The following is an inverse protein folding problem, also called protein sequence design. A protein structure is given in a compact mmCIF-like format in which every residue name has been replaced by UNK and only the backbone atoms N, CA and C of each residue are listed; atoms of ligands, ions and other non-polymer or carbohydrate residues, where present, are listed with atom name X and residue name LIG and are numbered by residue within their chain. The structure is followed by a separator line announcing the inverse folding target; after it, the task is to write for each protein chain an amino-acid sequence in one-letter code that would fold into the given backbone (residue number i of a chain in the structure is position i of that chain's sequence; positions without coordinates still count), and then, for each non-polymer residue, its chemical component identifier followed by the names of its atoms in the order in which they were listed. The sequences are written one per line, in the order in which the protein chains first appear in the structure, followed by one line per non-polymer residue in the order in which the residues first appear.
data_IF_152172209633
#
_entry.id   IF_152172209633
#
_cell.length_a   1.000
_cell.length_b   1.000
_cell.length_c   1.000
_cell.angle_alpha   90.00
_cell.angle_beta   90.00
_cell.angle_gamma   90.00
#
_symmetry.space_group_name_H-M   'P 1'
#
loop_
_entity.id
_entity.type
_entity.pdbx_description
1 polymer ?
#
# COMPACT_ATOMS: atom_id res chain seq x y z
N UNK A 1 -10.88 18.08 -1.95
CA UNK A 1 -11.29 16.68 -1.56
C UNK A 1 -11.63 15.62 -2.47
N UNK A 2 -11.89 15.84 -3.94
CA UNK A 2 -11.50 14.56 -4.53
C UNK A 2 -9.83 14.17 -4.36
N UNK A 3 -8.99 14.63 -4.75
CA UNK A 3 -7.33 14.47 -4.78
C UNK A 3 -7.23 13.66 -3.66
N UNK A 4 -7.35 14.67 -2.53
CA UNK A 4 -7.05 13.97 -1.10
C UNK A 4 -7.93 11.85 -1.20
N UNK A 5 -9.12 12.40 -1.47
CA UNK A 5 -9.73 10.36 -1.44
C UNK A 5 -8.94 9.67 -2.77
N UNK A 6 -8.38 10.46 -3.71
CA UNK A 6 -7.50 9.32 -4.77
C UNK A 6 -6.29 9.15 -4.32
N UNK A 7 -5.52 10.00 -3.20
CA UNK A 7 -4.42 10.13 -2.79
C UNK A 7 -4.48 8.69 -1.77
N UNK A 8 -5.13 8.84 -0.99
CA UNK A 8 -6.22 7.80 0.08
C UNK A 8 -5.84 6.08 -0.05
N UNK A 9 -6.69 6.52 -1.66
CA UNK A 9 -6.74 5.09 -2.04
C UNK A 9 -5.91 4.79 -2.99
N UNK A 10 -4.89 5.72 -3.85
CA UNK A 10 -3.52 5.06 -4.36
C UNK A 10 -2.58 4.52 -3.20
N UNK A 11 -2.36 5.16 -2.14
CA UNK A 11 -1.84 4.48 -0.94
C UNK A 11 -2.33 2.91 -0.21
N UNK A 12 -3.87 3.68 -0.26
CA UNK A 12 -4.12 1.84 0.51
C UNK A 12 -3.79 0.56 -0.99
N UNK A 13 -4.40 1.11 -2.24
CA UNK A 13 -4.17 0.45 -3.20
C UNK A 13 -2.45 -0.56 -3.19
N UNK A 14 -1.38 0.08 -2.75
CA UNK A 14 -0.26 -0.40 -3.19
C UNK A 14 0.17 -0.84 -1.41
N UNK A 15 -0.13 -0.16 -0.46
CA UNK A 15 -0.01 -0.49 0.83
C UNK A 15 -0.40 -1.78 1.34
N UNK A 16 -1.39 -2.53 0.51
CA UNK A 16 -2.78 -3.69 0.70
C UNK A 16 -1.77 -4.85 0.09
N UNK A 17 -0.54 -4.60 -0.69
CA UNK A 17 0.28 -5.45 -1.43
C UNK A 17 1.22 -5.80 -1.16
N UNK A 18 1.90 -7.03 -1.00
CA UNK A 18 3.08 -7.28 -1.14
C UNK A 18 4.55 -7.18 -1.65
N UNK A 19 3.74 -8.03 -3.00
CA UNK A 19 4.40 -7.65 -4.22
C UNK A 19 4.67 -6.36 -4.65
N UNK A 20 4.28 -5.34 -3.89
CA UNK A 20 4.53 -3.97 -4.46
C UNK A 20 5.50 -3.34 -3.27
N UNK A 21 5.17 -3.53 -2.03
CA UNK A 21 5.49 -2.90 -0.85
C UNK A 21 5.89 -3.97 0.55
N UNK A 22 6.85 -3.78 1.40
CA UNK A 22 7.00 -4.28 2.29
C UNK A 22 8.07 -3.93 3.36
N UNK A 23 7.30 -3.69 4.46
CA UNK A 23 7.51 -2.93 5.82
C UNK A 23 6.78 -2.02 5.54
N UNK A 24 7.93 -0.95 6.24
CA UNK A 24 7.41 0.75 6.05
C UNK A 24 8.26 1.23 4.36
N UNK A 25 8.27 0.37 3.53
CA UNK A 25 8.75 0.69 2.32
C UNK A 25 7.74 1.51 1.27
N UNK A 26 7.63 2.21 0.39
CA UNK A 26 7.16 2.76 -0.55
C UNK A 26 6.60 4.23 -0.24
N UNK A 27 6.12 4.86 -0.69
CA UNK A 27 5.64 6.53 -0.67
C UNK A 27 4.82 6.62 -1.94
N UNK A 28 3.47 7.94 -1.33
CA UNK A 28 3.03 8.28 -2.12
C UNK A 28 2.61 9.93 -2.12
N UNK A 29 2.16 10.43 -3.14
CA UNK A 29 2.18 12.15 -2.70
C UNK A 29 0.98 12.69 -3.90
N UNK A 30 -0.05 13.08 -3.80
CA UNK A 30 -0.25 14.20 -4.43
C UNK A 30 -0.48 15.59 -4.41
N UNK A 31 -0.12 16.30 -5.96
CA UNK A 31 0.02 18.00 -6.16
C UNK A 31 -1.23 18.53 -6.21
N UNK A 32 -1.81 19.32 -5.29
CA UNK A 32 -3.06 20.36 -5.44
C UNK A 32 -3.03 21.47 -6.09
N UNK A 33 -3.95 22.14 -6.63
CA UNK A 33 -4.13 23.16 -7.46
C UNK A 33 -3.53 24.23 -6.51
N UNK A 34 -3.80 24.39 -5.75
CA UNK A 34 -3.26 25.88 -4.79
C UNK A 34 -1.46 25.40 -4.39
N UNK A 35 -0.97 24.56 -5.19
CA UNK A 35 0.71 24.70 -4.86
C UNK A 35 0.74 23.91 -3.89
N UNK A 36 -0.04 23.24 -3.26
CA UNK A 36 0.27 22.24 -1.86
C UNK A 36 0.86 20.88 -2.22
N UNK A 37 1.67 19.93 -1.71
CA UNK A 37 1.68 18.77 -2.15
C UNK A 37 1.24 17.89 -0.71
N UNK A 38 0.33 16.91 -0.92
CA UNK A 38 0.17 15.56 0.49
C UNK A 38 0.80 14.51 -0.22
N UNK A 39 2.07 14.38 0.87
CA UNK A 39 2.63 13.03 0.70
C UNK A 39 2.83 12.17 2.23
N UNK A 40 3.05 11.36 1.67
CA UNK A 40 3.19 10.10 3.16
C UNK A 40 4.32 10.00 3.95
N UNK A 41 3.47 10.48 5.02
CA UNK A 41 4.40 10.82 6.39
C UNK A 41 5.28 9.53 6.57
N UNK A 42 6.53 9.85 7.25
CA UNK A 42 7.78 9.24 7.87
C UNK A 42 7.18 7.97 9.09
N UNK A 43 7.15 6.50 8.98
CA UNK A 43 6.76 6.46 10.27
C UNK A 43 5.17 5.40 10.27
N UNK A 44 4.58 6.15 9.33
CA UNK A 44 3.58 5.59 8.51
C UNK A 44 3.47 4.66 7.63
N UNK A 45 2.74 3.57 7.12
CA UNK A 45 2.56 2.50 6.24
C UNK A 45 2.10 3.29 5.12
N UNK A 46 1.72 2.90 4.04
CA UNK A 46 1.10 3.44 2.64
C UNK A 46 -0.79 3.16 2.95
N UNK A 47 -0.91 1.73 4.01
CA UNK A 47 -2.12 1.53 4.32
C UNK A 47 -2.73 1.91 5.87
N UNK A 48 -2.05 2.76 6.33
CA UNK A 48 -1.95 3.79 7.22
C UNK A 48 -2.52 5.48 7.17
N UNK A 49 -2.75 5.56 5.83
CA UNK A 49 -2.63 6.77 4.90
C UNK A 49 -4.25 7.06 4.61
N UNK A 50 -5.04 8.02 5.85
CA UNK A 50 -6.16 8.33 5.99
C UNK A 50 -6.48 9.78 5.07
N UNK A 51 -7.45 9.86 5.48
CA UNK A 51 -8.51 11.87 4.63
C UNK A 51 -7.66 12.57 6.02
N UNK A 52 -7.42 12.20 7.18
CA UNK A 52 -7.44 13.38 8.53
C UNK A 52 -5.92 13.28 8.91
N UNK A 53 -5.44 11.86 8.25
CA UNK A 53 -4.04 11.12 9.01
C UNK A 53 -2.78 10.46 7.98
N UNK A 54 -1.35 10.75 8.39
CA UNK A 54 -0.59 9.42 7.74
C UNK A 54 0.01 10.29 6.45
N UNK A 55 -0.17 11.71 6.47
CA UNK A 55 0.34 12.51 5.64
C UNK A 55 0.59 14.24 6.10
N UNK A 56 1.98 14.42 5.06
CA UNK A 56 2.81 15.49 5.62
C UNK A 56 2.20 16.47 4.49
N UNK A 57 2.02 17.66 4.53
CA UNK A 57 1.50 18.75 3.85
C UNK A 57 2.56 19.99 3.60
N UNK A 58 3.24 20.19 2.36
CA UNK A 58 4.35 21.26 2.29
C UNK A 58 4.19 21.89 0.92
N UNK A 59 4.64 22.69 0.45
CA UNK A 59 4.81 23.87 -0.30
C UNK A 59 5.83 23.12 -1.64
N UNK A 60 4.96 22.14 -2.61
CA UNK A 60 6.10 21.76 -3.40
C UNK A 60 7.19 22.66 -4.27
N UNK A 61 6.45 23.70 -4.87
CA UNK A 61 7.33 25.22 -5.93
C UNK A 61 8.46 24.99 -4.64
N UNK A 62 8.33 25.37 -3.48
CA UNK A 62 9.70 25.81 -2.71
C UNK A 62 10.67 24.23 -2.89
N UNK A 63 10.30 22.92 -2.40
CA UNK A 63 11.08 21.65 -2.64
C UNK A 63 11.74 21.76 -4.23
N UNK A 64 11.22 22.19 -5.25
CA UNK A 64 11.58 21.90 -6.61
C UNK A 64 12.68 23.41 -6.82
N UNK A 65 12.55 24.07 -6.37
CA UNK A 65 13.32 25.46 -6.30
C UNK A 65 14.29 25.30 -5.43
N UNK A 66 14.08 24.53 -4.67
CA UNK A 66 15.59 24.46 -4.06
C UNK A 66 16.37 23.34 -4.22
N UNK A 67 16.05 22.20 -5.42
CA UNK A 67 16.81 21.34 -6.02
C UNK A 67 17.85 21.85 -6.65
N UNK A 68 17.57 23.51 -7.57
CA UNK A 68 18.38 24.40 -8.21
C UNK A 68 19.49 25.17 -7.06
N UNK A 69 19.34 25.02 -5.67
CA UNK A 69 20.40 25.87 -5.08
C UNK A 69 21.54 25.09 -5.35
N UNK A 70 22.60 26.20 -5.39
CA UNK A 70 24.13 25.83 -5.42
C UNK A 70 24.63 25.57 -4.55
N UNK A 71 24.18 26.08 -3.41
CA UNK A 71 24.69 24.73 -2.43
C UNK A 71 24.88 23.71 -2.24
N UNK A 72 23.85 23.04 -3.05
CA UNK A 72 24.36 20.93 -2.97
C UNK A 72 25.29 20.68 -3.34
N UNK A 73 26.07 22.09 -4.32
CA UNK A 73 27.36 21.81 -5.15
C UNK A 73 28.74 21.75 -4.28
N UNK A 74 28.44 23.36 -3.60
CA UNK A 74 29.28 23.58 -2.66
C UNK A 74 29.47 22.64 -1.44
N UNK A 75 28.56 21.93 -0.84
CA UNK A 75 28.51 21.05 0.22
C UNK A 75 29.33 19.55 -0.43
N UNK A 76 30.49 19.37 0.49
CA UNK A 76 31.29 18.37 -0.23
C UNK A 76 30.54 16.98 0.70
N UNK A 77 30.30 16.81 1.51
CA UNK A 77 30.01 16.18 2.34
C UNK A 77 28.75 15.32 2.70
N UNK A 78 27.79 14.16 2.29
CA UNK A 78 26.86 13.61 1.95
C UNK A 78 25.94 14.17 3.13
N UNK A 79 26.25 13.85 4.20
CA UNK A 79 25.44 13.64 5.62
C UNK A 79 25.29 15.47 5.88
N UNK A 80 25.95 16.50 5.62
CA UNK A 80 26.30 17.62 5.44
C UNK A 80 25.11 18.33 4.30
N UNK A 81 24.60 17.43 3.08
CA UNK A 81 23.77 18.15 2.64
C UNK A 81 22.45 17.02 2.46
N UNK A 82 22.26 15.85 3.30
CA UNK A 82 21.31 15.53 3.96
C UNK A 82 20.49 16.28 5.07
N UNK A 83 21.06 16.74 5.78
CA UNK A 83 21.20 17.98 7.21
C UNK A 83 20.79 19.26 6.63
N UNK A 84 20.96 19.99 5.54
CA UNK A 84 20.82 20.49 4.70
C UNK A 84 19.32 20.52 4.12
N UNK A 85 19.13 19.75 3.02
CA UNK A 85 17.98 19.31 2.34
C UNK A 85 16.37 19.13 3.40
N UNK A 86 17.26 18.21 4.25
CA UNK A 86 15.86 18.25 5.73
C UNK A 86 15.61 19.40 6.04
N UNK A 87 16.27 20.85 5.92
CA UNK A 87 15.74 22.25 6.46
C UNK A 87 15.48 22.63 5.44
N UNK A 88 15.33 22.67 4.51
CA UNK A 88 14.81 22.98 3.30
C UNK A 88 12.81 22.02 3.21
N UNK A 89 12.86 20.91 3.28
CA UNK A 89 11.97 20.38 3.50
C UNK A 89 11.12 20.84 4.47
N UNK A 90 11.67 21.07 6.13
CA UNK A 90 10.97 21.66 7.08
C UNK A 90 10.51 23.10 6.73
N UNK A 91 11.43 23.70 6.12
CA UNK A 91 10.92 25.21 5.68
C UNK A 91 9.98 25.33 5.10
N UNK A 92 9.75 24.15 4.00
CA UNK A 92 7.94 24.11 2.89
C UNK A 92 7.04 23.66 4.06
N UNK A 93 7.63 23.00 4.99
CA UNK A 93 6.01 22.69 5.96
C UNK A 93 4.91 23.28 6.16
N UNK A 94 3.39 23.25 6.15
CA UNK A 94 2.66 24.11 6.29
C UNK A 94 2.03 23.31 7.76
N UNK A 95 2.65 21.85 8.49
CA UNK A 95 2.26 22.16 9.79
C UNK A 95 3.68 21.20 10.24
N UNK A 96 4.57 22.00 11.20
CA UNK A 96 5.49 21.32 11.56
C UNK A 96 5.54 20.05 12.81
N UNK A 97 4.55 19.47 12.96
CA UNK A 97 3.94 18.08 13.32
C UNK A 97 4.29 16.66 12.80
N UNK A 98 4.80 17.20 11.53
CA UNK A 98 4.49 16.30 9.83
C UNK A 98 5.47 15.74 10.10
N UNK A 99 6.40 15.02 9.53
CA UNK A 99 7.53 14.66 9.51
C UNK A 99 7.43 14.04 7.60
N UNK A 100 7.58 14.72 6.73
CA UNK A 100 7.16 14.06 5.64
C UNK A 100 8.29 13.08 5.06
N UNK A 101 8.34 12.42 4.04
CA UNK A 101 9.35 11.00 3.04
C UNK A 101 10.83 11.98 3.26
N UNK A 102 11.58 11.24 3.18
CA UNK A 102 13.01 11.66 2.98
C UNK A 102 13.14 12.28 1.35
N UNK A 103 12.26 10.84 0.48
CA UNK A 103 12.41 11.17 -0.72
C UNK A 103 11.75 12.62 -1.15
N UNK A 104 10.99 12.78 -0.62
CA UNK A 104 9.81 14.71 -0.99
C UNK A 104 10.39 15.43 -2.08
N UNK A 105 11.54 15.29 -1.97
CA UNK A 105 12.10 15.43 -3.48
C UNK A 105 11.80 14.75 -4.69
N UNK A 106 12.27 13.41 -4.56
CA UNK A 106 11.49 12.41 -5.93
C UNK A 106 9.98 13.21 -6.67
N UNK A 107 9.36 12.89 -5.29
CA UNK A 107 7.94 13.00 -5.66
C UNK A 107 7.39 14.55 -6.11
N UNK A 108 8.40 15.31 -5.80
CA UNK A 108 8.38 17.31 -6.20
C UNK A 108 8.02 16.95 -7.36
N UNK A 109 9.06 16.26 -8.79
CA UNK A 109 9.71 16.41 -9.85
C UNK A 109 8.88 16.07 -10.44
N UNK A 110 7.80 14.94 -10.52
CA UNK A 110 7.34 14.38 -11.73
C UNK A 110 5.19 15.03 -11.08
N UNK A 111 4.66 14.22 -12.37
CA UNK A 111 3.31 14.38 -12.46
C UNK A 111 2.20 14.75 -11.40
N UNK A 112 1.25 15.02 -11.10
CA UNK A 112 0.44 15.51 -9.89
C UNK A 112 0.58 14.37 -8.80
N UNK A 113 -0.16 12.95 -9.60
CA UNK A 113 0.17 11.62 -8.63
C UNK A 113 1.07 10.88 -8.54
N UNK A 114 1.96 11.12 -7.47
CA UNK A 114 3.30 10.00 -8.05
C UNK A 114 3.00 8.91 -6.87
N UNK A 115 3.42 7.71 -7.14
CA UNK A 115 3.82 6.47 -6.41
C UNK A 115 4.98 5.58 -6.63
N UNK A 116 5.66 5.57 -5.86
CA UNK A 116 6.66 5.13 -5.34
C UNK A 116 6.20 3.94 -4.62
N UNK A 117 6.99 2.87 -5.15
CA UNK A 117 6.72 1.34 -4.84
C UNK A 117 8.22 0.73 -4.70
N UNK A 118 8.46 -0.80 -4.04
CA UNK A 118 9.37 -1.23 -4.05
C UNK A 118 9.36 -2.96 -4.69
N UNK A 119 8.60 -3.11 -6.21
CA UNK A 119 7.61 -4.17 -6.55
C UNK A 119 8.86 -4.92 -6.51
N UNK A 120 8.31 -6.68 -6.14
CA UNK A 120 9.33 -7.73 -6.35
C UNK A 120 10.01 -7.73 -7.69
N UNK A 121 8.79 -8.16 -8.37
CA UNK A 121 9.80 -8.30 -10.01
C UNK A 121 10.71 -7.07 -10.45
N UNK A 122 10.13 -5.89 -9.82
CA UNK A 122 11.24 -5.03 -10.57
C UNK A 122 12.58 -5.12 -9.61
N UNK A 123 12.41 -5.24 -8.79
CA UNK A 123 13.69 -5.02 -7.81
C UNK A 123 14.25 -6.61 -7.84
N UNK A 124 14.00 -7.85 -8.73
CA UNK A 124 14.68 -8.95 -9.21
C UNK A 124 15.70 -8.52 -10.52
N UNK A 125 15.13 -7.07 -11.03
CA UNK A 125 16.21 -6.77 -12.33
C UNK A 125 16.67 -5.68 -11.88
N UNK A 126 16.52 -4.60 -10.83
CA UNK A 126 17.08 -3.73 -10.66
C UNK A 126 18.22 -4.00 -10.02
N UNK A 127 18.25 -4.97 -9.75
CA UNK A 127 19.62 -5.65 -8.56
C UNK A 127 20.55 -6.23 -9.32
N UNK A 128 20.19 -6.25 -10.83
CA UNK A 128 20.92 -7.09 -11.67
C UNK A 128 22.41 -6.11 -11.91
N UNK A 129 23.81 -6.70 -12.74
CA UNK A 129 24.47 -6.10 -13.09
C UNK A 129 23.94 -5.28 -14.53
N UNK A 130 23.17 -6.18 -15.56
CA UNK A 130 22.59 -5.67 -16.71
C UNK A 130 21.42 -5.61 -16.85
N UNK A 131 20.71 -4.75 -15.42
CA UNK A 131 19.28 -3.89 -14.91
C UNK A 131 18.82 -3.06 -16.47
N UNK A 132 19.57 -1.87 -16.61
CA UNK A 132 19.42 -1.05 -17.34
C UNK A 132 19.33 -1.37 -18.82
N UNK A 133 20.14 -1.99 -19.41
CA UNK A 133 20.15 -2.59 -20.61
C UNK A 133 18.84 -3.68 -20.83
N UNK A 134 18.37 -4.31 -19.82
CA UNK A 134 17.28 -4.98 -19.85
C UNK A 134 15.98 -4.29 -19.79
N UNK A 135 15.50 -3.51 -18.72
CA UNK A 135 14.80 -2.43 -19.01
C UNK A 135 14.25 -1.99 -19.96
N UNK A 136 15.82 -1.14 -21.08
CA UNK A 136 15.97 -0.73 -21.39
C UNK A 136 15.06 -1.49 -23.11
N UNK A 137 15.77 -2.40 -23.29
CA UNK A 137 14.76 -3.39 -24.15
C UNK A 137 13.10 -3.45 -23.99
N UNK A 138 12.81 -3.41 -23.01
CA UNK A 138 11.23 -3.36 -22.98
C UNK A 138 10.84 -2.41 -23.04
N UNK A 139 11.19 -0.87 -22.45
CA UNK A 139 10.32 0.50 -22.30
C UNK A 139 10.94 1.11 -22.92
N UNK A 140 12.73 1.31 -23.42
CA UNK A 140 12.83 2.15 -24.09
C UNK A 140 12.92 3.58 -23.65
N UNK A 141 12.29 4.27 -24.33
CA UNK A 141 12.35 5.87 -24.23
C UNK A 141 11.17 6.37 -23.29
N UNK A 142 10.32 5.49 -23.26
CA UNK A 142 9.04 5.40 -22.53
C UNK A 142 9.04 5.45 -20.80
N UNK A 143 10.57 5.24 -20.22
CA UNK A 143 10.73 5.13 -18.79
C UNK A 143 12.21 5.67 -18.83
N UNK A 144 12.56 6.63 -17.73
CA UNK A 144 13.24 6.85 -17.16
C UNK A 144 14.37 6.32 -16.34
N UNK A 145 15.55 5.68 -16.62
CA UNK A 145 16.51 4.90 -15.79
C UNK A 145 17.69 5.47 -15.02
N UNK A 146 17.58 5.57 -13.31
CA UNK A 146 18.21 6.23 -12.90
C UNK A 146 19.33 4.73 -11.93
N UNK A 147 20.76 5.23 -11.94
CA UNK A 147 21.31 4.39 -11.48
C UNK A 147 21.64 5.11 -9.91
N UNK A 148 22.15 3.80 -9.58
CA UNK A 148 21.79 3.75 -7.48
C UNK A 148 22.67 4.92 -6.94
N UNK A 149 21.64 5.48 -6.15
CA UNK A 149 22.18 6.30 -5.33
C UNK A 149 22.02 6.61 -4.25
N UNK A 150 22.04 6.77 -2.92
CA UNK A 150 21.89 6.94 -1.97
C UNK A 150 20.64 7.58 -1.46
N UNK A 151 19.53 6.98 -1.27
CA UNK A 151 18.23 7.18 -0.73
C UNK A 151 18.37 8.43 -0.28
N UNK A 152 17.58 10.05 -0.43
CA UNK A 152 17.60 11.29 -0.02
C UNK A 152 17.46 12.30 -1.12
N UNK A 153 18.28 12.81 -0.55
CA UNK A 153 19.02 14.16 -1.53
C UNK A 153 19.37 13.70 -2.98
N UNK A 154 20.53 12.35 -2.61
CA UNK A 154 21.37 12.14 -3.52
C UNK A 154 21.16 12.12 -4.66
N UNK A 155 20.04 10.85 -4.59
CA UNK A 155 18.65 10.08 -5.31
C UNK A 155 17.88 10.81 -6.33
N UNK A 156 17.84 12.08 -5.48
CA UNK A 156 16.89 13.24 -5.99
C UNK A 156 17.72 14.32 -7.06
N UNK A 157 18.48 14.00 -6.71
CA UNK A 157 20.14 15.49 -7.79
C UNK A 157 20.42 14.22 -8.87
N UNK A 158 20.83 13.47 -8.44
CA UNK A 158 20.81 12.06 -9.94
C UNK A 158 19.66 11.92 -10.50
N UNK A 159 18.23 11.71 -10.14
CA UNK A 159 16.97 11.54 -10.55
C UNK A 159 17.01 13.29 -11.48
N UNK A 160 17.36 14.29 -10.87
CA UNK A 160 17.07 15.66 -11.61
C UNK A 160 17.56 15.61 -12.64
N UNK A 161 18.74 15.50 -12.65
CA UNK A 161 19.75 15.21 -13.83
C UNK A 161 19.22 14.60 -15.20
N UNK A 162 19.02 13.55 -14.94
CA UNK A 162 18.83 12.34 -15.64
C UNK A 162 16.97 12.71 -16.27
N UNK A 163 16.39 13.65 -15.22
CA UNK A 163 15.15 13.88 -16.06
C UNK A 163 14.99 15.01 -16.79
N UNK A 164 16.24 16.11 -16.97
CA UNK A 164 16.42 17.12 -17.80
C UNK A 164 16.56 16.77 -19.33
N UNK A 165 17.49 15.62 -19.12
CA UNK A 165 17.75 14.69 -20.67
C UNK A 165 16.83 14.57 -20.98
N UNK A 166 15.58 13.90 -19.94
CA UNK A 166 14.71 12.97 -20.40
C UNK A 166 13.57 14.08 -21.10
N UNK A 167 13.19 15.42 -20.49
CA UNK A 167 12.85 16.39 -20.77
C UNK A 167 13.39 17.03 -22.36
N UNK A 168 14.36 17.10 -22.16
CA UNK A 168 14.80 18.00 -23.62
C UNK A 168 14.16 16.81 -24.64
N UNK A 169 14.69 15.53 -24.71
CA UNK A 169 14.52 14.64 -25.34
C UNK A 169 13.04 14.35 -25.88
N UNK A 170 11.79 14.10 -24.89
CA UNK A 170 10.77 13.40 -24.94
C UNK A 170 9.72 14.69 -24.56
N UNK A 171 10.28 16.14 -24.41
CA UNK A 171 8.83 17.64 -23.88
C UNK A 171 7.94 16.85 -23.25
N UNK A 172 7.91 15.98 -22.26
CA UNK A 172 7.40 15.99 -21.26
C UNK A 172 7.84 15.29 -20.40
N UNK A 173 7.41 14.69 -19.27
CA UNK A 173 7.76 14.03 -17.93
C UNK A 173 7.80 12.77 -17.86
N UNK A 174 8.83 11.75 -17.33
CA UNK A 174 8.40 10.31 -17.59
C UNK A 174 7.36 9.67 -16.99
N UNK A 175 6.39 8.64 -17.50
CA UNK A 175 5.38 8.24 -16.35
C UNK A 175 6.08 6.85 -15.46
N UNK A 176 6.97 7.03 -16.10
CA UNK A 176 7.88 5.85 -15.59
C UNK A 176 9.36 5.86 -14.90
N UNK A 177 9.61 5.36 -13.89
CA UNK A 177 10.80 5.81 -13.47
C UNK A 177 11.87 4.99 -12.92
N UNK A 178 12.40 3.95 -13.16
CA UNK A 178 13.07 2.71 -12.87
C UNK A 178 14.26 3.42 -11.31
N UNK A 179 14.41 2.73 -10.53
CA UNK A 179 15.97 3.31 -9.83
C UNK A 179 16.48 1.60 -9.47
N UNK A 180 17.97 2.00 -9.90
CA UNK A 180 18.84 0.94 -9.25
C UNK A 180 18.59 0.41 -8.19
N UNK A 181 18.67 -1.11 -7.67
CA UNK A 181 18.98 -1.61 -6.66
C UNK A 181 17.72 -0.64 -5.43
N UNK A 182 16.53 -0.42 -5.79
CA UNK A 182 15.53 0.36 -5.07
C UNK A 182 14.20 0.29 -5.11
N UNK A 183 13.71 0.34 -7.12
CA UNK A 183 12.14 0.21 -7.17
C UNK A 183 11.63 1.16 -8.51
N UNK A 184 10.38 1.39 -8.01
CA UNK A 184 10.04 1.74 -9.37
C UNK A 184 9.26 3.02 -8.80
N UNK A 185 9.12 4.16 -9.61
CA UNK A 185 8.02 5.25 -9.32
C UNK A 185 7.20 5.25 -10.86
N UNK A 186 5.73 5.35 -10.21
CA UNK A 186 5.37 5.69 -11.29
C UNK A 186 4.08 7.11 -11.51
N UNK A 187 3.93 7.67 -12.25
CA UNK A 187 3.69 9.06 -11.83
C UNK A 187 2.35 9.68 -13.09
N UNK A 188 1.14 10.57 -13.01
CA UNK A 188 0.20 10.74 -13.79
C UNK A 188 -0.46 11.61 -13.36
N UNK A 189 -1.60 12.29 -14.42
CA UNK A 189 -2.26 13.71 -14.03
C UNK A 189 -3.91 12.66 -12.98
N UNK A 190 -3.57 11.43 -13.39
CA UNK A 190 -4.89 11.42 -12.37
C UNK A 190 -4.50 9.91 -12.30
N UNK A 191 -4.93 9.44 -10.60
CA UNK A 191 -4.93 8.29 -9.69
C UNK A 191 -5.31 7.16 -10.52
N UNK A 192 -6.15 6.76 -11.64
CA UNK A 192 -6.48 5.87 -11.84
C UNK A 192 -5.42 4.99 -13.13
N UNK A 193 -4.90 6.78 -14.09
CA UNK A 193 -3.94 6.56 -14.94
C UNK A 193 -2.45 5.62 -14.18
N UNK A 194 -1.98 6.05 -12.96
CA UNK A 194 -0.87 5.74 -11.96
C UNK A 194 -0.92 4.51 -11.92
N UNK A 195 -2.72 3.84 -11.39
CA UNK A 195 -2.40 2.36 -11.21
C UNK A 195 -2.45 1.95 -11.99
N UNK A 196 -2.91 1.94 -13.27
CA UNK A 196 -3.16 1.01 -14.53
C UNK A 196 -1.84 1.08 -15.26
N UNK A 197 -1.26 1.70 -15.15
CA UNK A 197 0.57 1.62 -15.94
C UNK A 197 1.28 1.12 -14.83
N UNK A 198 1.00 1.65 -13.45
CA UNK A 198 1.78 0.36 -12.58
C UNK A 198 1.55 -1.38 -13.08
N UNK A 199 0.22 -1.49 -13.49
CA UNK A 199 -0.18 -2.82 -13.61
C UNK A 199 0.05 -3.51 -14.81
N UNK A 200 0.16 -2.39 -15.93
CA UNK A 200 0.64 -2.53 -17.21
C UNK A 200 2.38 -2.53 -16.89
N UNK A 201 3.17 -2.40 -16.71
CA UNK A 201 5.07 -2.47 -15.99
C UNK A 201 5.01 -3.25 -15.74
N UNK A 202 3.95 -3.77 -14.18
CA UNK A 202 4.50 -5.45 -13.70
C UNK A 202 4.00 -6.17 -14.40
N UNK A 203 2.86 -6.28 -15.01
CA UNK A 203 2.67 -7.85 -16.05
C UNK A 203 3.79 -7.72 -17.27
N UNK A 204 4.00 -7.02 -17.88
CA UNK A 204 5.40 -6.73 -18.70
C UNK A 204 6.49 -7.28 -18.10
N UNK A 205 7.05 -7.07 -16.66
CA UNK A 205 7.91 -7.60 -16.18
C UNK A 205 7.75 -8.98 -15.42
N UNK A 206 6.38 -9.20 -15.12
CA UNK A 206 6.18 -10.81 -15.14
C UNK A 206 6.60 -12.04 -15.66
N UNK A 207 5.73 -11.18 -17.10
CA UNK A 207 5.66 -12.25 -18.36
C UNK A 207 7.49 -12.16 -18.44
N UNK A 208 8.50 -11.26 -18.17
CA UNK A 208 9.65 -11.04 -18.89
C UNK A 208 10.74 -12.33 -17.90
N UNK A 209 10.40 -12.08 -16.78
CA UNK A 209 11.30 -12.79 -15.61
C UNK A 209 9.87 -14.07 -15.14
N UNK A 210 9.14 -14.69 -15.93
CA UNK A 210 8.18 -16.23 -16.12
C UNK A 210 8.28 -16.21 -14.59
N UNK A 211 7.77 -15.11 -13.45
CA UNK A 211 6.94 -15.10 -12.61
C UNK A 211 5.54 -15.17 -12.48
N UNK A 212 4.78 -15.38 -11.32
CA UNK A 212 3.49 -15.18 -11.19
C UNK A 212 2.77 -14.21 -9.95
N UNK A 213 2.65 -12.99 -9.57
CA UNK A 213 2.26 -12.42 -8.43
C UNK A 213 1.01 -12.09 -8.59
N UNK A 214 0.22 -13.04 -9.47
CA UNK A 214 -1.43 -12.50 -9.68
C UNK A 214 -2.35 -12.49 -7.99
N UNK A 215 -1.69 -13.88 -7.35
CA UNK A 215 -1.98 -14.07 -5.82
C UNK A 215 -2.56 -12.66 -5.00
N UNK A 216 -1.29 -12.09 -5.22
CA UNK A 216 -1.04 -10.48 -4.20
C UNK A 216 -2.50 -8.97 -5.03
N UNK A 217 -2.83 -9.58 -6.51
CA UNK A 217 -3.51 -8.82 -7.26
C UNK A 217 -5.02 -9.16 -6.79
N UNK A 218 -5.54 -10.23 -5.99
CA UNK A 218 -6.64 -10.44 -5.46
C UNK A 218 -7.05 -9.39 -4.54
N UNK A 219 -5.85 -9.26 -3.69
CA UNK A 219 -6.29 -8.31 -2.07
C UNK A 219 -6.79 -7.11 -3.09
N UNK A 220 -6.60 -6.50 -3.88
CA UNK A 220 -7.23 -4.48 -4.78
C UNK A 220 -8.59 -5.24 -5.35
N UNK A 221 -8.52 -6.81 -5.62
CA UNK A 221 -10.32 -6.89 -6.14
C UNK A 221 -10.86 -6.93 -5.03
N UNK A 222 -10.83 -7.80 -3.55
CA UNK A 222 -11.31 -8.26 -2.30
C UNK A 222 -11.74 -6.83 -1.78
N UNK A 223 -10.75 -5.80 -2.04
CA UNK A 223 -10.43 -4.85 -1.15
C UNK A 223 -12.18 -3.53 -1.92
N UNK A 224 -11.73 -3.91 -3.23
CA UNK A 224 -13.04 -3.41 -4.30
C UNK A 224 -13.90 -3.06 -4.39
N UNK A 225 -14.19 -4.55 -3.90
CA UNK A 225 -15.75 -5.63 -3.31
C UNK A 225 -16.47 -4.92 -2.30
N UNK A 226 -15.34 -5.15 -1.08
CA UNK A 226 -16.08 -5.02 -0.03
C UNK A 226 -16.46 -3.22 0.32
N UNK A 227 -15.44 -2.60 -0.13
CA UNK A 227 -15.11 -1.29 -0.25
C UNK A 227 -16.76 -0.95 -0.90
N UNK A 228 -16.55 -1.73 -2.19
CA UNK A 228 -18.41 -1.26 -2.48
C UNK A 228 -19.47 -1.32 -2.12
N UNK A 229 -19.51 -2.32 -1.09
CA UNK A 229 -20.76 -2.98 -0.26
C UNK A 229 -20.67 -1.71 0.50
N UNK A 230 -20.04 -1.75 1.58
CA UNK A 230 -20.00 -1.08 2.88
C UNK A 230 -19.63 0.58 3.17
N UNK A 231 -19.56 1.21 1.36
CA UNK A 231 -18.65 1.99 1.80
C UNK A 231 -18.00 2.80 2.43
N UNK A 232 -16.89 2.01 2.84
CA UNK A 232 -15.63 1.99 3.78
C UNK A 232 -14.78 2.39 2.86
N UNK A 233 -13.36 2.23 3.53
CA UNK A 233 -11.78 2.46 2.81
C UNK A 233 -11.23 1.09 3.39
N UNK A 234 -11.38 0.09 3.81
CA UNK A 234 -10.99 -1.65 4.05
C UNK A 234 -10.20 -1.68 2.89
N UNK A 235 -8.97 -2.48 3.19
CA UNK A 235 -8.06 -3.25 2.55
C UNK A 235 -7.95 -4.55 2.68
N UNK A 236 -7.52 -5.35 2.18
CA UNK A 236 -7.61 -6.87 2.22
C UNK A 236 -6.05 -7.34 2.21
N UNK A 237 -5.51 -7.62 3.43
CA UNK A 237 -4.52 -8.41 3.24
C UNK A 237 -4.29 -10.00 3.22
N UNK A 238 -3.60 -10.46 2.08
CA UNK A 238 -3.35 -11.46 2.07
C UNK A 238 -2.27 -12.81 3.25
N UNK A 239 -2.78 -13.56 3.61
CA UNK A 239 -2.56 -14.67 4.52
C UNK A 239 -1.34 -14.91 3.91
N UNK A 240 -0.17 -15.48 4.72
CA UNK A 240 0.88 -16.41 3.92
C UNK A 240 1.42 -17.57 5.28
N UNK A 241 0.77 -16.90 6.24
CA UNK A 241 1.27 -18.12 7.67
C UNK A 241 0.80 -19.44 7.44
N UNK A 242 1.70 -19.88 7.11
CA UNK A 242 1.69 -21.54 6.76
C UNK A 242 0.46 -22.49 8.00
N UNK A 243 0.37 -21.69 8.98
CA UNK A 243 -0.66 -22.38 9.98
C UNK A 243 -1.95 -22.55 9.98
N UNK A 244 -2.25 -21.08 9.00
CA UNK A 244 -4.10 -20.51 8.65
C UNK A 244 -3.91 -21.12 7.91
N UNK A 245 -2.97 -21.29 6.57
CA UNK A 245 -3.22 -21.60 5.48
C UNK A 245 -3.36 -23.11 5.18
N UNK A 246 -2.50 -23.95 6.04
CA UNK A 246 -2.86 -25.20 6.38
C UNK A 246 -4.57 -25.93 7.16
N UNK A 247 -4.62 -25.39 8.57
CA UNK A 247 -5.74 -25.25 9.15
C UNK A 247 -6.92 -24.61 8.63
N UNK A 248 -6.73 -24.17 7.45
CA UNK A 248 -8.16 -23.51 6.57
C UNK A 248 -8.05 -24.39 5.47
N UNK A 249 -7.61 -25.32 4.92
CA UNK A 249 -8.30 -26.29 4.23
C UNK A 249 -9.27 -27.23 4.78
N UNK A 250 -9.10 -27.46 5.99
CA UNK A 250 -10.08 -28.16 6.78
C UNK A 250 -11.18 -27.13 6.80
N UNK A 251 -12.23 -27.57 5.87
CA UNK A 251 -13.65 -26.92 5.72
C UNK A 251 -13.97 -26.70 7.54
N UNK A 252 -14.65 -28.06 8.37
CA UNK A 252 -15.43 -28.04 9.29
C UNK A 252 -14.44 -26.72 10.67
N UNK A 253 -13.41 -26.98 10.36
CA UNK A 253 -12.67 -25.97 11.14
C UNK A 253 -13.05 -24.30 11.00
N UNK A 254 -13.57 -23.69 9.68
CA UNK A 254 -13.87 -22.64 9.05
C UNK A 254 -15.91 -22.61 9.39
N UNK A 255 -16.42 -23.76 9.64
CA UNK A 255 -17.87 -23.37 10.26
C UNK A 255 -18.11 -23.20 11.32
N UNK A 256 -16.95 -23.34 12.53
CA UNK A 256 -17.35 -22.87 13.68
C UNK A 256 -17.33 -22.15 14.54
N UNK A 257 -18.93 -21.41 14.81
CA UNK A 257 -19.04 -20.35 15.62
C UNK A 257 -17.91 -19.48 16.46
N UNK A 258 -17.68 -17.78 16.44
CA UNK A 258 -16.51 -17.84 17.81
C UNK A 258 -17.10 -18.37 18.86
N UNK A 259 -15.61 -19.12 19.88
CA UNK A 259 -15.85 -19.86 21.27
C UNK A 259 -15.60 -18.76 21.85
N UNK A 260 -14.86 -17.25 21.78
CA UNK A 260 -14.79 -16.24 22.79
C UNK A 260 -15.11 -15.19 22.26
N UNK A 261 -15.24 -14.10 23.31
CA UNK A 261 -15.46 -13.01 22.80
C UNK A 261 -14.37 -12.18 21.89
N UNK A 262 -12.95 -12.59 21.86
CA UNK A 262 -11.53 -11.98 21.04
C UNK A 262 -11.60 -12.69 19.43
N UNK A 263 -12.49 -13.79 18.88
CA UNK A 263 -12.86 -14.89 18.17
C UNK A 263 -14.05 -14.04 17.47
N UNK A 264 -14.67 -13.29 17.74
CA UNK A 264 -16.17 -12.69 17.27
C UNK A 264 -15.69 -11.09 16.91
N UNK A 265 -15.04 -10.38 17.50
CA UNK A 265 -14.40 -9.40 17.83
C UNK A 265 -13.55 -8.81 16.48
N UNK A 266 -12.33 -9.79 16.57
CA UNK A 266 -11.53 -9.57 15.74
C UNK A 266 -11.76 -10.77 14.03
N UNK A 267 -12.63 -11.46 14.63
CA UNK A 267 -12.81 -12.17 13.05
C UNK A 267 -14.15 -12.04 12.60
N UNK A 268 -15.35 -11.26 12.88
CA UNK A 268 -16.26 -11.04 13.01
C UNK A 268 -17.30 -12.40 13.48
N UNK A 269 -18.66 -12.37 12.61
CA UNK A 269 -19.65 -13.72 13.25
C UNK A 269 -18.97 -15.08 12.62
N UNK A 270 -18.42 -15.11 11.23
CA UNK A 270 -18.11 -16.25 10.37
C UNK A 270 -17.28 -16.27 9.72
N UNK A 271 -16.45 -16.73 8.38
CA UNK A 271 -15.67 -16.64 7.79
C UNK A 271 -16.81 -16.62 6.39
N UNK A 272 -16.47 -15.69 4.95
CA UNK A 272 -17.02 -15.31 3.90
C UNK A 272 -16.16 -16.27 2.97
N UNK A 273 -17.01 -16.97 2.56
CA UNK A 273 -16.38 -18.20 1.46
C UNK A 273 -16.94 -17.40 -0.15
N UNK A 274 -15.74 -16.84 -0.78
CA UNK A 274 -16.15 -16.93 -2.34
C UNK A 274 -15.50 -17.61 -3.26
N UNK A 275 -17.03 -18.21 -4.50
CA UNK A 275 -16.67 -18.60 -5.34
C UNK A 275 -16.10 -17.82 -6.18
N UNK A 276 -16.71 -16.79 -6.84
CA UNK A 276 -16.29 -15.69 -7.89
C UNK A 276 -16.20 -14.30 -6.88
N UNK A 277 -14.88 -13.31 -7.53
CA UNK A 277 -15.16 -11.85 -6.83
C UNK A 277 -16.77 -11.20 -7.69
N UNK A 278 -17.79 -11.19 -7.25
CA UNK A 278 -19.10 -10.84 -6.92
C UNK A 278 -19.08 -9.84 -5.88
N UNK A 279 -20.29 -9.15 -6.01
CA UNK A 279 -20.30 -8.38 -4.95
C UNK A 279 -21.23 -8.90 -4.46
N UNK A 280 -22.56 -9.94 -5.19
CA UNK A 280 -23.75 -10.26 -4.39
C UNK A 280 -23.38 -11.01 -3.00
N UNK A 281 -22.05 -12.15 -2.57
CA UNK A 281 -22.39 -12.38 -1.74
C UNK A 281 -21.66 -11.82 -0.89
N UNK A 282 -21.19 -10.71 -0.58
CA UNK A 282 -20.80 -9.51 0.14
C UNK A 282 -22.11 -9.02 0.75
N UNK A 283 -23.04 -8.57 -0.02
CA UNK A 283 -24.37 -7.97 0.31
C UNK A 283 -25.03 -8.68 0.68
N UNK A 284 -25.15 -10.58 0.69
CA UNK A 284 -25.72 -11.30 1.57
C UNK A 284 -25.36 -11.49 2.73
N UNK A 285 -23.83 -11.72 2.96
CA UNK A 285 -23.14 -11.51 4.12
C UNK A 285 -23.27 -10.41 5.02
N UNK A 286 -23.53 -9.31 4.49
CA UNK A 286 -24.12 -7.89 5.35
C UNK A 286 -25.48 -7.89 5.34
N UNK A 287 -26.28 -8.08 4.52
CA UNK A 287 -27.64 -8.22 5.44
C UNK A 287 -27.84 -9.62 6.39
N UNK A 288 -26.99 -10.19 6.27
CA UNK A 288 -27.72 -11.62 7.67
C UNK A 288 -26.72 -11.26 8.47
N UNK A 289 -25.45 -10.53 8.52
CA UNK A 289 -24.78 -10.43 9.65
C UNK A 289 -24.60 -8.28 10.26
N UNK A 290 -25.27 -7.62 9.55
CA UNK A 290 -25.21 -6.38 9.94
C UNK A 290 -23.97 -6.08 9.78
N UNK A 291 -22.73 -6.76 9.53
CA UNK A 291 -21.84 -6.64 9.41
C UNK A 291 -20.87 -6.49 8.20
N UNK A 292 -19.75 -6.02 7.69
CA UNK A 292 -19.05 -6.84 6.43
C UNK A 292 -18.02 -7.48 7.13
N UNK A 293 -18.15 -8.95 6.11
CA UNK A 293 -16.82 -10.01 6.58
C UNK A 293 -15.39 -9.32 6.57
N UNK A 294 -14.97 -10.01 7.83
CA UNK A 294 -13.79 -9.65 8.30
C UNK A 294 -12.65 -10.87 7.83
N UNK A 295 -12.84 -12.23 7.79
CA UNK A 295 -11.80 -12.95 6.89
C UNK A 295 -12.40 -13.97 6.02
N UNK A 296 -12.22 -13.29 4.54
CA UNK A 296 -12.59 -13.95 3.46
C UNK A 296 -11.48 -14.80 2.98
N UNK A 297 -12.16 -16.05 2.38
CA UNK A 297 -11.78 -17.18 2.08
C UNK A 297 -11.85 -17.31 0.38
N UNK A 298 -11.12 -17.09 -0.78
CA UNK A 298 -11.03 -17.29 -2.24
C UNK A 298 -10.10 -17.60 -3.01
N UNK A 299 -10.17 -18.92 -3.45
CA UNK A 299 -9.31 -19.18 -4.03
C UNK A 299 -8.40 -20.12 -3.36
N UNK A 300 -8.72 -20.55 -2.10
CA UNK A 300 -8.01 -21.28 -1.03
C UNK A 300 -7.24 -20.27 -0.36
N UNK A 301 -7.25 -19.30 -0.30
CA UNK A 301 -6.13 -18.17 0.09
C UNK A 301 -6.92 -17.24 1.07
N UNK A 302 -6.73 -17.06 2.06
CA UNK A 302 -7.16 -16.39 3.39
C UNK A 302 -6.63 -14.86 3.27
N UNK A 303 -7.81 -13.94 3.29
CA UNK A 303 -7.93 -12.50 3.48
C UNK A 303 -8.44 -12.29 4.50
N UNK A 304 -7.52 -11.13 4.81
CA UNK A 304 -8.39 -10.16 6.61
C UNK A 304 -8.61 -9.09 6.08
N UNK A 305 -9.57 -8.69 6.09
CA UNK A 305 -10.48 -7.19 5.96
C UNK A 305 -10.25 -6.47 7.33
N UNK A 306 -9.86 -4.99 6.83
CA UNK A 306 -9.74 -4.19 7.92
C UNK A 306 -9.28 -2.84 7.44
N UNK A 307 -9.01 -1.97 8.53
CA UNK A 307 -8.79 -0.48 8.14
C UNK A 307 -6.90 -0.74 7.39
N UNK A 308 -6.16 -1.06 8.01
CA UNK A 308 -4.59 -1.29 7.66
C UNK A 308 -3.87 -2.01 7.66
N UNK A 309 -3.07 -2.65 7.07
CA UNK A 309 -1.95 -3.96 7.47
C UNK A 309 -2.09 -4.62 8.68
N UNK A 310 -1.73 -3.35 9.82
CA UNK A 310 -1.27 -3.25 11.30
C UNK A 310 -2.67 -4.29 11.97
N UNK A 311 -3.77 -3.33 11.73
CA UNK A 311 -4.95 -4.23 12.04
C UNK A 311 -5.22 -5.33 11.36
N UNK A 312 -5.17 -5.55 10.16
CA UNK A 312 -5.32 -6.92 9.44
C UNK A 312 -4.50 -8.33 9.94
N UNK A 313 -2.99 -8.03 9.99
CA UNK A 313 -2.30 -8.77 11.69
C UNK A 313 -3.23 -8.99 12.84
N UNK A 314 -3.22 -8.34 13.14
CA UNK A 314 -3.86 -8.74 14.60
C UNK A 314 -5.13 -9.23 14.18
N UNK A 315 -6.02 -9.32 13.10
CA UNK A 315 -6.69 -10.47 13.22
C UNK A 315 -6.64 -11.48 12.94
N UNK A 316 -5.11 -11.95 11.99
CA UNK A 316 -4.92 -12.95 11.94
C UNK A 316 -4.12 -13.63 12.61
N UNK A 317 -3.48 -12.79 13.81
CA UNK A 317 -3.56 -13.48 15.08
C UNK A 317 -4.46 -14.09 15.80
N UNK A 318 -5.40 -13.74 15.74
CA UNK A 318 -6.52 -14.49 16.57
C UNK A 318 -7.12 -15.20 15.68
N UNK A 319 -7.06 -15.01 14.23
CA UNK A 319 -7.63 -16.35 13.55
C UNK A 319 -6.85 -17.59 13.57
N UNK A 320 -5.67 -17.18 13.85
CA UNK A 320 -4.95 -18.56 13.73
C UNK A 320 -4.96 -19.25 15.14
N UNK A 321 -5.04 -18.43 16.16
CA UNK A 321 -5.30 -18.61 17.18
C UNK A 321 -6.90 -20.05 17.35
N UNK A 322 -7.90 -19.11 16.25
CA UNK A 322 -8.82 -19.99 16.65
C UNK A 322 -8.98 -20.93 15.92
N UNK A 323 -8.31 -21.00 14.85
CA UNK A 323 -7.86 -22.26 14.24
C UNK A 323 -7.17 -23.70 15.17
N UNK A 324 -6.04 -22.89 15.61
CA UNK A 324 -5.25 -24.04 16.46
C UNK A 324 -6.26 -24.64 17.65
N UNK A 325 -7.30 -24.15 18.37
CA UNK A 325 -8.34 -24.20 19.19
C UNK A 325 -9.13 -25.05 18.74
N UNK A 326 -9.96 -24.72 17.93
CA UNK A 326 -11.01 -25.73 16.38
C UNK A 326 -10.22 -27.04 16.16
N UNK A 327 -9.08 -26.49 15.67
CA UNK A 327 -8.58 -28.31 15.19
C UNK A 327 -7.94 -29.54 16.43
N UNK A 328 -7.69 -28.21 17.87
CA UNK A 328 -7.38 -29.93 18.55
C UNK A 328 -8.30 -29.79 19.56
N UNK A 329 -9.74 -29.33 19.21
CA UNK A 329 -10.88 -29.41 20.53
C UNK A 329 -12.07 -30.54 19.09
N UNK A 330 -11.77 -29.66 18.31
CA UNK A 330 -13.01 -30.08 17.03
C UNK A 330 -14.49 -29.96 17.42
N UNK A 331 -15.51 -30.96 17.33
CA UNK A 331 -16.67 -30.84 17.62
C UNK A 331 -16.91 -30.74 19.01
N UNK A 332 -16.08 -30.31 19.99
CA UNK A 332 -16.24 -30.41 21.20
C UNK A 332 -15.84 -29.04 21.66
N UNK A 333 -16.05 -27.90 20.82
CA UNK A 333 -16.16 -26.66 21.03
C UNK A 333 -17.76 -25.84 21.19
N UNK A 334 -17.45 -25.53 22.46
CA UNK A 334 -18.31 -24.79 23.13
C UNK A 334 -18.52 -23.51 22.41
N UNK A 335 -19.35 -22.82 21.68
CA UNK A 335 -19.32 -21.96 21.29
C UNK A 335 -20.07 -20.81 21.64
N UNK A 336 -20.03 -19.47 21.56
CA UNK A 336 -20.68 -18.64 21.82
C UNK A 336 -21.83 -18.56 21.35
N UNK A 337 -23.23 -18.20 22.33
CA UNK A 337 -24.66 -18.47 22.05
C UNK A 337 -24.68 -16.76 21.48
N UNK A 338 -25.75 -17.00 20.20
CA UNK A 338 -26.05 -16.20 19.62
C UNK A 338 -26.50 -14.18 20.13
N UNK A 339 -27.14 -14.85 21.66
CA UNK A 339 -27.54 -13.25 21.94
C UNK A 339 -26.51 -12.99 22.60
N UNK A 340 -24.96 -13.55 22.82
CA UNK A 340 -24.16 -12.82 23.13
C UNK A 340 -22.74 -12.85 22.28
N UNK A 341 -22.82 -13.36 21.05
CA UNK A 341 -22.16 -12.42 19.64
C UNK A 341 -22.99 -11.01 19.62
N UNK A 342 -24.12 -10.92 19.85
CA UNK A 342 -25.20 -9.84 18.93
C UNK A 342 -24.94 -8.70 20.53
N UNK A 343 -24.75 -8.79 21.96
CA UNK A 343 -24.65 -7.67 22.36
C UNK A 343 -22.72 -7.17 22.53
N UNK A 344 -21.63 -8.31 21.90
CA UNK A 344 -20.22 -8.09 21.80
C UNK A 344 -20.53 -7.24 20.86
N UNK A 345 -21.57 -7.15 19.93
CA UNK A 345 -21.25 -6.26 18.80
C UNK A 345 -21.59 -4.86 18.74
N UNK A 346 -22.65 -4.36 19.59
CA UNK A 346 -23.07 -3.40 20.27
C UNK A 346 -22.30 -2.50 21.20
N UNK A 347 -21.03 -3.28 22.01
CA UNK A 347 -20.86 -3.38 22.90
C UNK A 347 -19.58 -1.44 22.61
N UNK A 348 -20.10 -0.92 23.32
CA UNK A 348 -19.59 0.86 23.18
C UNK A 348 -17.68 0.55 23.46
N UNK A 349 -17.05 -0.22 24.26
CA UNK A 349 -15.72 -0.38 24.50
C UNK A 349 -15.31 -1.07 23.43
N UNK A 350 -16.05 -1.52 22.23
CA UNK A 350 -15.48 -2.39 21.45
C UNK A 350 -15.95 -1.34 20.06
N UNK A 351 -16.44 -0.96 20.09
CA UNK A 351 -16.64 0.29 18.90
C UNK A 351 -15.76 1.42 19.08
N UNK A 352 -15.11 1.64 20.30
CA UNK A 352 -13.98 2.35 20.36
C UNK A 352 -12.76 2.00 20.36
N UNK A 353 -12.75 0.27 20.54
CA UNK A 353 -11.53 -0.05 20.10
C UNK A 353 -10.85 -0.38 18.88
N UNK A 354 -12.38 -0.56 17.91
CA UNK A 354 -12.09 -0.64 16.78
C UNK A 354 -12.06 0.68 15.55
N UNK A 355 -11.82 1.97 16.34
CA UNK A 355 -11.32 2.98 15.87
C UNK A 355 -9.99 3.53 16.22
N UNK A 356 -9.20 3.04 17.17
CA UNK A 356 -8.16 3.20 17.50
C UNK A 356 -7.01 2.51 16.35
#
# INVERSE_FOLDING_TARGET
MKDLLEFVKMSKYAGERFDLTQAGGGNSSVKLDNGQMLIKASGFLLSDVEQDRGFATLDHLKIVAALSDPAFEEIVEKRQREEYAAQLVSNALYSPLSRPSIETFLHSLLYKFTLHTHPIVVNMITCQKEWNSKLHALFGDRALYVPYETPGIELALSMFNELQNYRLKNKKDPGIVFLQNHGLIISGDHMEEVCELNEEVLSILERNENVNFSHYKYTNQISKLINGVGNTQYIAYLSEDTIVTKLSENRANLEISPFCPDGYVFCGVRVLFLQTLDSQCVYDYFEQNLELPKVIIYNSMVFFIANNIRKAKEIEEVFKFHLIIVNSVKERVNSLEIDEIRYLGNWEAEKYRQKL
#
